data_IF_826013298128
#
_entry.id   IF_826013298128
#
_cell.length_a   1.000
_cell.length_b   1.000
_cell.length_c   1.000
_cell.angle_alpha   90.00
_cell.angle_beta   90.00
_cell.angle_gamma   90.00
#
_symmetry.space_group_name_H-M   'P 1'
#
loop_
_entity.id
_entity.type
_entity.pdbx_description
1 polymer ?
#
# COMPACT_ATOMS: atom_id res chain seq x y z
N UNK A 1 6.18 5.94 -11.47
CA UNK A 1 7.20 5.22 -10.04
C UNK A 1 7.39 6.35 -9.03
N UNK A 2 8.83 7.56 -8.89
CA UNK A 2 9.14 7.97 -8.71
C UNK A 2 8.57 8.68 -7.55
N UNK A 3 8.07 9.64 -8.78
CA UNK A 3 7.29 10.90 -8.14
C UNK A 3 5.96 10.41 -7.09
N UNK A 4 5.29 9.38 -7.11
CA UNK A 4 4.48 8.70 -6.25
C UNK A 4 4.90 8.38 -5.13
N UNK A 5 6.12 7.63 -5.34
CA UNK A 5 6.82 7.27 -4.02
C UNK A 5 7.29 8.36 -3.01
N UNK A 6 8.03 9.47 -4.16
CA UNK A 6 8.00 10.47 -3.04
C UNK A 6 6.90 11.32 -2.06
N UNK A 7 5.88 11.44 -3.08
CA UNK A 7 4.47 11.47 -2.15
C UNK A 7 4.03 10.98 -0.97
N UNK A 8 4.29 9.80 -1.59
CA UNK A 8 3.73 8.73 -0.67
C UNK A 8 4.56 8.48 0.99
N UNK A 9 6.25 9.14 0.71
CA UNK A 9 7.31 9.52 1.52
C UNK A 9 6.53 10.81 2.22
N UNK A 10 6.49 11.74 1.72
CA UNK A 10 6.38 13.26 2.16
C UNK A 10 5.08 12.98 3.00
N UNK A 11 4.05 12.35 2.36
CA UNK A 11 2.63 12.56 3.22
C UNK A 11 3.02 11.56 4.24
N UNK A 12 3.62 10.04 4.20
CA UNK A 12 3.94 9.32 5.29
C UNK A 12 4.72 10.28 6.71
N UNK A 13 5.44 10.80 6.24
CA UNK A 13 6.48 12.00 7.14
C UNK A 13 5.70 13.01 7.90
N UNK A 14 4.79 13.24 7.51
CA UNK A 14 3.73 14.47 8.16
C UNK A 14 2.35 13.28 9.02
N UNK A 15 2.32 12.31 8.99
CA UNK A 15 1.29 11.18 9.90
C UNK A 15 2.21 11.59 11.39
N UNK A 16 1.00 11.85 12.76
CA UNK A 16 1.37 11.83 13.88
C UNK A 16 0.97 10.32 14.45
N UNK A 17 1.27 9.88 15.76
CA UNK A 17 0.84 9.01 16.52
C UNK A 17 -0.63 9.32 16.80
N UNK A 18 -1.05 10.82 16.90
CA UNK A 18 -2.47 10.79 17.04
C UNK A 18 -3.65 10.93 15.89
N UNK A 19 -2.78 11.30 14.85
CA UNK A 19 -3.68 10.95 13.74
C UNK A 19 -3.99 9.59 13.73
N UNK A 20 -3.08 8.76 13.18
CA UNK A 20 -3.13 7.14 13.24
C UNK A 20 -4.15 6.70 13.84
N UNK A 21 -3.81 7.22 15.99
CA UNK A 21 -5.09 6.71 17.02
C UNK A 21 -6.81 7.57 16.69
N UNK A 22 -6.64 8.33 15.65
CA UNK A 22 -7.79 9.08 14.92
C UNK A 22 -8.72 8.12 14.17
N UNK A 23 -9.95 8.89 13.23
CA UNK A 23 -10.76 7.84 12.66
C UNK A 23 -10.97 8.37 11.52
N UNK A 24 -10.64 8.63 10.25
CA UNK A 24 -11.45 8.95 9.15
C UNK A 24 -12.60 9.04 8.48
N UNK A 25 -13.73 9.65 8.37
CA UNK A 25 -15.08 9.25 7.55
C UNK A 25 -14.49 10.68 6.39
N UNK A 26 -15.56 9.58 5.38
CA UNK A 26 -15.52 9.94 4.22
C UNK A 26 -16.99 9.28 3.35
N UNK A 27 -17.39 10.12 2.26
CA UNK A 27 -18.48 9.25 1.48
C UNK A 27 -17.88 8.12 0.37
N UNK A 28 -18.13 7.13 0.85
CA UNK A 28 -17.65 6.12 -0.44
C UNK A 28 -18.59 5.71 -1.73
N UNK A 29 -18.10 6.27 -2.48
CA UNK A 29 -18.75 5.83 -3.69
C UNK A 29 -18.97 4.63 -3.89
N UNK A 30 -17.94 3.87 -3.60
CA UNK A 30 -18.23 2.22 -3.62
C UNK A 30 -19.13 1.51 -2.95
N UNK A 31 -19.25 1.87 -1.63
CA UNK A 31 -20.60 1.63 -0.78
C UNK A 31 -21.96 2.23 -0.58
N UNK A 32 -21.67 3.70 -1.66
CA UNK A 32 -22.80 4.40 -1.76
C UNK A 32 -23.41 5.44 -0.28
N UNK A 33 -22.23 5.30 0.67
CA UNK A 33 -22.51 5.47 1.94
C UNK A 33 -21.85 6.41 2.78
N UNK A 34 -21.51 7.46 3.83
CA UNK A 34 -20.59 7.47 4.64
C UNK A 34 -20.05 6.45 5.20
N UNK A 35 -18.41 6.38 5.23
CA UNK A 35 -18.01 4.71 6.14
C UNK A 35 -16.88 6.00 7.08
N UNK A 36 -16.84 5.62 8.01
CA UNK A 36 -15.97 5.64 9.34
C UNK A 36 -15.18 4.63 9.44
N UNK A 37 -13.62 5.05 9.26
CA UNK A 37 -12.60 3.78 9.83
C UNK A 37 -11.32 4.80 10.61
N UNK A 38 -10.88 3.57 11.05
CA UNK A 38 -9.82 3.99 12.15
C UNK A 38 -8.38 3.98 11.00
N UNK A 39 -7.52 5.40 11.13
CA UNK A 39 -6.93 6.19 10.26
C UNK A 39 -5.67 4.77 9.99
N UNK A 40 -5.59 3.86 11.04
CA UNK A 40 -4.21 3.23 11.23
C UNK A 40 -4.72 2.09 9.89
N UNK A 41 -5.43 1.57 10.12
CA UNK A 41 -6.64 0.23 9.49
C UNK A 41 -6.67 1.09 7.63
N UNK A 42 -7.10 2.25 7.77
CA UNK A 42 -6.74 2.47 6.04
C UNK A 42 -5.58 2.51 5.96
N UNK A 43 -4.05 2.95 6.10
CA UNK A 43 -3.10 2.95 6.00
C UNK A 43 -2.55 1.78 5.77
N UNK A 44 -2.40 0.45 6.66
CA UNK A 44 -2.63 -0.84 6.83
C UNK A 44 -3.04 -1.15 5.16
N UNK A 45 -3.84 -0.85 5.45
CA UNK A 45 -5.22 -1.43 3.86
C UNK A 45 -4.70 -0.69 2.36
N UNK A 46 -4.02 0.51 2.67
CA UNK A 46 -3.75 1.10 1.52
C UNK A 46 -2.10 0.31 0.70
N UNK A 47 -1.17 -0.03 2.12
CA UNK A 47 -0.44 -0.46 1.67
C UNK A 47 -0.11 -1.94 1.36
N UNK A 48 -1.15 -2.74 2.07
CA UNK A 48 -1.41 -4.39 1.56
C UNK A 48 -2.30 -4.09 0.38
N UNK A 49 -3.12 -3.64 -0.33
CA UNK A 49 -3.28 -3.45 -1.85
C UNK A 49 -2.05 -3.27 -3.04
N UNK A 50 -1.44 -2.79 -2.46
CA UNK A 50 -0.33 -2.77 -3.24
C UNK A 50 0.35 -4.08 -3.86
N UNK A 51 0.61 -4.72 -1.89
CA UNK A 51 1.12 -6.17 -1.95
C UNK A 51 0.57 -6.77 -3.11
N UNK A 52 -1.51 -6.65 -2.90
CA UNK A 52 -1.94 -7.38 -3.51
C UNK A 52 -2.00 -7.50 -5.15
N UNK A 53 -1.68 -6.41 -5.54
CA UNK A 53 -1.88 -6.03 -7.14
C UNK A 53 -0.12 -6.49 -7.69
N UNK A 54 0.41 -5.81 -6.57
CA UNK A 54 1.93 -7.06 -6.89
C UNK A 54 1.89 -8.05 -7.08
N UNK A 55 1.04 -8.70 -6.29
CA UNK A 55 0.77 -9.74 -6.50
C UNK A 55 0.25 -11.01 -7.23
N UNK A 56 -0.65 -9.99 -7.93
CA UNK A 56 -1.32 -10.24 -9.32
C UNK A 56 -0.50 -10.24 -10.86
N UNK A 57 0.68 -9.19 -10.53
CA UNK A 57 1.74 -8.98 -11.29
C UNK A 57 2.31 -10.16 -11.55
N UNK A 58 3.20 -10.72 -10.21
CA UNK A 58 4.19 -11.49 -10.03
C UNK A 58 3.44 -12.74 -10.48
N UNK A 59 2.16 -13.27 -10.53
CA UNK A 59 1.81 -14.44 -11.12
C UNK A 59 1.38 -14.30 -12.62
N UNK A 60 1.14 -13.57 -13.32
CA UNK A 60 1.04 -12.82 -14.77
C UNK A 60 1.92 -13.19 -15.51
N UNK A 61 3.11 -12.50 -14.58
CA UNK A 61 4.64 -12.48 -15.19
C UNK A 61 5.29 -14.31 -15.49
N UNK A 62 5.12 -14.68 -13.79
CA UNK A 62 5.16 -16.28 -13.68
C UNK A 62 4.54 -17.10 -14.72
N UNK A 63 3.55 -16.69 -15.33
CA UNK A 63 2.10 -17.37 -16.06
C UNK A 63 3.00 -17.24 -17.76
N UNK A 64 3.57 -16.16 -17.34
CA UNK A 64 4.24 -15.66 -19.09
C UNK A 64 5.78 -16.24 -19.20
N UNK A 65 6.06 -17.09 -18.12
CA UNK A 65 7.42 -17.29 -18.78
C UNK A 65 8.33 -17.27 -17.63
N UNK A 66 8.36 -15.62 -17.28
CA UNK A 66 9.31 -15.28 -16.18
C UNK A 66 9.20 -15.42 -15.22
N UNK A 67 10.75 -15.35 -14.72
CA UNK A 67 11.16 -15.44 -13.39
C UNK A 67 11.32 -14.17 -12.46
N UNK A 68 10.02 -13.94 -11.99
CA UNK A 68 10.25 -12.65 -10.80
C UNK A 68 11.13 -12.86 -9.28
N UNK A 69 11.53 -12.17 -8.95
CA UNK A 69 12.37 -12.03 -8.06
C UNK A 69 11.47 -11.91 -6.41
N UNK A 70 12.09 -12.36 -5.03
CA UNK A 70 11.44 -12.53 -4.10
C UNK A 70 10.59 -11.00 -3.56
N UNK A 71 9.41 -11.56 -3.12
CA UNK A 71 8.87 -10.40 -2.60
C UNK A 71 8.39 -10.66 -1.19
N UNK A 72 8.85 -11.72 -0.56
CA UNK A 72 8.57 -12.08 0.74
C UNK A 72 9.54 -11.25 1.60
N UNK A 73 8.59 -9.97 2.23
CA UNK A 73 9.49 -8.92 3.37
C UNK A 73 10.81 -9.36 3.81
N UNK A 74 11.20 -10.84 4.26
CA UNK A 74 12.67 -11.02 4.97
C UNK A 74 13.69 -11.57 4.16
N UNK A 75 13.29 -11.74 2.53
CA UNK A 75 14.04 -12.36 1.76
C UNK A 75 14.15 -11.44 0.79
N UNK A 76 13.42 -10.74 0.66
CA UNK A 76 13.30 -9.28 -0.99
C UNK A 76 14.91 -8.65 -0.36
N UNK A 77 15.19 -8.83 -1.87
CA UNK A 77 16.85 -7.33 -1.87
C UNK A 77 16.65 -6.24 -1.22
N UNK A 78 17.92 -5.86 -0.44
CA UNK A 78 17.99 -4.47 0.06
C UNK A 78 18.13 -3.51 -0.90
N UNK A 79 18.07 -3.89 -2.06
CA UNK A 79 18.31 -2.58 -2.83
C UNK A 79 17.44 -2.06 -4.01
N UNK A 80 16.02 -2.69 -3.62
CA UNK A 80 15.01 -2.75 -4.29
C UNK A 80 13.97 -1.89 -3.81
N UNK A 81 14.37 -1.32 -2.15
CA UNK A 81 13.98 -0.58 -1.30
C UNK A 81 14.69 0.72 -1.36
N UNK A 82 13.80 2.33 -1.61
CA UNK A 82 14.30 3.67 -1.67
C UNK A 82 15.22 3.51 -0.32
#
# INVERSE_FOLDING_TARGET
>A
RIDMDQKIVAWSAGLSDNDLAGTLTWYSGAAGRDETKKLAMLVAHFLNHQTHHRGQVHAMLTAAGATPGDTDLFIMPDNLWP
#
